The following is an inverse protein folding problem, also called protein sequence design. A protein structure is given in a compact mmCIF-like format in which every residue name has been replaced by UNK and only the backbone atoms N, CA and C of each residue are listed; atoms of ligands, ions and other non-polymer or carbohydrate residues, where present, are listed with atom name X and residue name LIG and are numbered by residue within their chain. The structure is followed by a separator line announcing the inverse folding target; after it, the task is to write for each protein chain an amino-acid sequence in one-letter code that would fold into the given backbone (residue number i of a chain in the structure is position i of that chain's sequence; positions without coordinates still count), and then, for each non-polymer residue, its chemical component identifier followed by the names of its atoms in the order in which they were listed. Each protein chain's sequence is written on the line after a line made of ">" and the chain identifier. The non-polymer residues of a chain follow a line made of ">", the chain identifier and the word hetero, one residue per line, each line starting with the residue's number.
data_IF_416609274527
#
_entry.id   IF_416609274527
#
_cell.length_a   1.000
_cell.length_b   1.000
_cell.length_c   1.000
_cell.angle_alpha   90.00
_cell.angle_beta   90.00
_cell.angle_gamma   90.00
#
_symmetry.space_group_name_H-M   'P 1'
#
loop_
_entity.id
_entity.type
_entity.pdbx_description
1 polymer ?
#
# COMPACT_ATOMS: atom_id res chain seq x y z
N UNK A 1 -3.60 -10.71 25.07
CA UNK A 1 -3.90 -10.54 23.58
C UNK A 1 -3.07 -9.12 23.58
N UNK A 2 -2.12 -8.84 22.73
CA UNK A 2 -1.66 -7.55 22.23
C UNK A 2 -2.71 -6.31 21.34
N UNK A 3 -2.97 -5.11 21.88
CA UNK A 3 -4.19 -4.74 20.95
C UNK A 3 -3.19 -4.63 19.34
N UNK A 4 -4.18 -5.20 18.51
CA UNK A 4 -3.06 -4.28 16.96
C UNK A 4 -4.37 -3.44 16.31
N UNK A 5 -3.92 -2.52 15.49
CA UNK A 5 -4.61 -1.11 14.94
C UNK A 5 -3.98 -2.02 13.41
N UNK A 6 -4.76 -2.03 12.43
CA UNK A 6 -4.81 -2.22 11.09
C UNK A 6 -5.40 -0.71 9.99
N UNK A 7 -4.83 -0.47 9.16
CA UNK A 7 -5.22 -0.21 7.90
C UNK A 7 -5.15 -0.88 6.94
N UNK A 8 -6.31 -0.36 5.70
CA UNK A 8 -6.30 -1.00 4.74
C UNK A 8 -7.07 0.07 3.32
N UNK A 9 -5.73 0.01 2.15
CA UNK A 9 -5.60 1.00 0.92
C UNK A 9 -5.93 -0.36 -0.11
N UNK A 10 -6.59 0.56 -1.11
CA UNK A 10 -7.38 -0.39 -2.41
C UNK A 10 -6.96 0.48 -3.17
N UNK A 11 -6.76 0.09 -4.25
CA UNK A 11 -6.38 0.71 -5.50
C UNK A 11 -6.73 0.05 -6.56
N UNK A 12 -6.75 0.64 -7.83
CA UNK A 12 -7.42 -0.22 -9.33
C UNK A 12 -6.97 0.23 -10.00
N UNK A 13 -5.97 0.14 -11.34
CA UNK A 13 -5.75 0.35 -12.53
C UNK A 13 -4.85 0.23 -13.08
N UNK A 14 -3.62 0.12 -13.71
CA UNK A 14 -2.97 -0.20 -15.12
C UNK A 14 -2.07 -1.34 -13.88
N UNK A 15 -1.85 -2.30 -14.49
CA UNK A 15 -1.06 -3.37 -14.24
C UNK A 15 0.82 -2.67 -14.27
N UNK A 16 1.23 -1.94 -14.87
CA UNK A 16 2.38 -1.59 -14.82
C UNK A 16 2.43 -0.61 -13.50
N UNK A 17 1.36 0.23 -13.06
CA UNK A 17 1.56 1.05 -12.20
C UNK A 17 0.93 0.19 -10.65
N UNK A 18 0.54 -0.80 -10.74
CA UNK A 18 0.04 -1.59 -9.36
C UNK A 18 1.35 -2.48 -9.25
N UNK A 19 2.10 -2.61 -10.02
CA UNK A 19 3.86 -3.28 -9.85
C UNK A 19 4.61 -2.60 -9.16
N UNK A 20 4.51 -1.45 -9.86
CA UNK A 20 5.19 -0.30 -8.61
C UNK A 20 4.72 0.01 -7.70
N UNK A 21 3.70 0.09 -7.22
CA UNK A 21 3.16 0.66 -5.71
C UNK A 21 3.29 -0.77 -5.08
N UNK A 22 3.05 -2.04 -5.65
CA UNK A 22 3.59 -3.52 -4.98
C UNK A 22 4.67 -3.28 -4.36
N UNK A 23 6.04 -2.99 -5.32
CA UNK A 23 7.41 -2.70 -4.90
C UNK A 23 7.44 -1.61 -3.91
N UNK A 24 6.66 -0.55 -3.85
CA UNK A 24 6.77 0.79 -2.44
C UNK A 24 6.11 -0.05 -1.63
N UNK A 25 5.03 -0.97 -1.57
CA UNK A 25 4.43 -1.26 -0.49
C UNK A 25 4.87 -2.55 0.16
N UNK A 26 6.31 -2.78 -0.47
CA UNK A 26 7.14 -3.88 0.17
C UNK A 26 8.08 -3.45 1.29
N UNK A 27 7.62 -3.22 2.45
CA UNK A 27 8.17 -1.87 3.46
C UNK A 27 7.82 -2.85 4.94
N UNK A 28 8.70 -2.63 5.95
CA UNK A 28 8.13 -3.54 7.45
C UNK A 28 7.00 -2.99 7.64
N UNK A 29 6.54 -3.89 8.39
CA UNK A 29 4.62 -3.62 8.78
C UNK A 29 3.21 -2.94 7.71
N UNK A 30 3.91 -3.53 6.14
CA UNK A 30 2.89 -3.25 5.37
C UNK A 30 2.65 -5.16 4.61
N UNK A 31 1.70 -5.38 3.85
CA UNK A 31 1.27 -6.92 3.71
C UNK A 31 0.44 -6.61 2.26
N UNK A 32 1.20 -6.70 1.28
CA UNK A 32 0.63 -6.30 0.11
C UNK A 32 0.08 -7.20 -0.79
N UNK A 33 -1.04 -7.14 -1.63
CA UNK A 33 -0.94 -8.33 -2.43
C UNK A 33 -1.70 -7.88 -3.82
N UNK A 34 -0.91 -7.87 -4.56
CA UNK A 34 -2.01 -7.53 -6.45
C UNK A 34 -2.79 -8.46 -7.32
N UNK A 35 -3.79 -8.42 -7.55
CA UNK A 35 -4.58 -9.12 -8.49
C UNK A 35 -4.74 -8.61 -9.70
N UNK A 36 -4.10 -9.51 -10.85
CA UNK A 36 -4.13 -8.95 -11.85
C UNK A 36 -5.37 -9.37 -12.51
N UNK A 37 -6.23 -8.88 -13.67
CA UNK A 37 -7.39 -9.08 -14.18
C UNK A 37 -7.25 -8.85 -15.68
N UNK A 38 -6.77 -9.25 -16.67
CA UNK A 38 -6.31 -8.52 -17.92
C UNK A 38 -5.30 -7.39 -18.34
N UNK A 39 -5.93 -6.26 -18.15
CA UNK A 39 -4.64 -4.99 -18.45
C UNK A 39 -5.28 -4.24 -17.46
N UNK A 40 -6.45 -4.54 -15.97
CA UNK A 40 -6.06 -3.76 -14.95
C UNK A 40 -5.83 -5.01 -13.68
N UNK A 41 -5.15 -4.01 -12.79
CA UNK A 41 -4.94 -4.83 -11.47
C UNK A 41 -5.46 -4.40 -10.02
N UNK A 42 -6.07 -5.09 -9.90
CA UNK A 42 -6.20 -4.66 -7.76
C UNK A 42 -5.25 -5.32 -7.08
N UNK A 43 -4.52 -4.04 -6.24
CA UNK A 43 -4.10 -3.97 -5.44
C UNK A 43 -4.71 -3.68 -3.99
N UNK A 44 -4.11 -4.34 -3.17
CA UNK A 44 -4.50 -4.24 -1.89
C UNK A 44 -3.45 -4.04 -0.47
N UNK A 45 -3.31 -3.48 0.55
CA UNK A 45 -2.12 -2.70 1.18
C UNK A 45 -2.92 -2.94 2.59
N UNK A 46 -2.24 -3.86 3.47
CA UNK A 46 -2.25 -3.84 4.61
C UNK A 46 -1.08 -3.74 5.59
N UNK A 47 -1.89 -2.27 6.27
CA UNK A 47 -0.52 -1.81 7.10
C UNK A 47 -1.19 -2.26 8.90
N UNK A 48 -0.39 -2.96 9.51
CA UNK A 48 -0.32 -3.33 10.48
C UNK A 48 0.53 -2.52 11.60
N UNK A 49 -0.24 -2.15 12.95
CA UNK A 49 1.08 -2.06 14.23
C UNK A 49 -0.22 -2.02 15.50
N UNK A 50 0.88 -2.03 16.53
CA UNK A 50 0.57 -2.06 17.73
C UNK A 50 -0.24 -0.68 18.76
N UNK A 51 0.20 0.30 17.58
CA UNK A 51 -0.12 1.90 18.65
C UNK A 51 -0.72 2.51 17.30
N UNK A 52 -1.86 3.11 17.16
CA UNK A 52 -2.11 3.79 16.50
C UNK A 52 -1.18 5.08 16.38
N UNK A 53 -0.94 5.44 17.12
CA UNK A 53 0.35 6.52 16.35
C UNK A 53 1.35 6.38 15.58
N UNK A 54 1.81 4.90 15.59
CA UNK A 54 2.77 4.34 14.75
C UNK A 54 2.25 3.77 13.67
N UNK A 55 1.08 3.27 13.52
CA UNK A 55 -0.17 2.81 12.07
C UNK A 55 0.13 4.69 11.66
N UNK A 56 -0.45 5.31 12.00
CA UNK A 56 -0.47 6.84 10.98
C UNK A 56 1.00 7.28 10.51
N UNK A 57 1.82 7.11 11.33
CA UNK A 57 3.06 7.34 10.80
C UNK A 57 3.31 5.97 9.69
N UNK A 58 3.48 5.20 9.55
CA UNK A 58 3.14 4.10 8.40
C UNK A 58 2.26 4.23 7.57
N UNK A 59 1.62 4.63 7.41
CA UNK A 59 0.04 5.03 6.36
C UNK A 59 0.53 6.62 5.86
N UNK A 60 0.94 7.43 6.42
CA UNK A 60 1.56 8.53 5.61
C UNK A 60 2.86 8.70 5.41
N UNK A 61 3.67 7.71 5.52
CA UNK A 61 5.10 7.44 5.19
C UNK A 61 4.64 6.42 3.34
N UNK A 62 4.13 5.87 3.74
CA UNK A 62 3.26 5.02 2.73
C UNK A 62 2.32 5.72 1.47
N UNK A 63 1.97 6.36 1.98
CA UNK A 63 1.03 7.59 0.83
C UNK A 63 1.83 8.55 0.46
N UNK A 64 2.89 8.97 0.92
CA UNK A 64 3.42 9.91 0.26
C UNK A 64 4.63 8.87 -0.96
N UNK A 65 5.10 8.02 -0.60
CA UNK A 65 5.61 7.44 -1.66
C UNK A 65 5.03 6.69 -2.71
N UNK A 66 3.29 6.38 -2.42
CA UNK A 66 2.15 6.15 -3.53
C UNK A 66 2.30 7.51 -4.51
N UNK A 67 1.83 8.54 -3.75
CA UNK A 67 1.81 10.25 -4.39
C UNK A 67 3.04 10.30 -4.88
N UNK A 68 4.13 10.03 -5.12
CA UNK A 68 5.51 10.29 -5.18
C UNK A 68 5.60 9.45 -6.78
N UNK A 69 5.20 8.17 -6.91
CA UNK A 69 5.03 7.14 -8.17
C UNK A 69 3.72 7.72 -8.60
N UNK A 70 2.91 7.78 -8.59
CA UNK A 70 1.70 8.43 -9.31
C UNK A 70 2.04 9.43 -10.19
N UNK A 71 2.76 10.77 -9.35
CA UNK A 71 3.65 11.95 -9.91
C UNK A 71 4.60 11.79 -11.16
N UNK A 72 5.40 10.64 -10.89
CA UNK A 72 6.49 10.27 -11.77
C UNK A 72 6.36 9.46 -12.96
N UNK A 73 4.93 8.56 -12.78
CA UNK A 73 4.26 7.72 -13.80
C UNK A 73 4.06 8.13 -14.56
N UNK A 74 3.13 9.80 -14.69
CA UNK A 74 1.92 10.42 -15.58
C UNK A 74 2.71 10.86 -16.53
#
# INVERSE_FOLDING_TARGET
>A
MVESYQATIEWSGSVSLATTFLAAASRPGCSAKMTEDGNEATLVIIVEDSSIQSLRNRVDELLVALSDIEENSA
#
